data_IF_575676069727
#
_entry.id   IF_575676069727
#
_cell.length_a   1.000
_cell.length_b   1.000
_cell.length_c   1.000
_cell.angle_alpha   90.00
_cell.angle_beta   90.00
_cell.angle_gamma   90.00
#
_symmetry.space_group_name_H-M   'P 1'
#
loop_
_entity.id
_entity.type
_entity.pdbx_description
1 polymer ?
#
# COMPACT_ATOMS: atom_id res chain seq x y z
N UNK A 1 -9.62 15.32 0.51
CA UNK A 1 -8.32 14.80 -0.27
C UNK A 1 -8.34 13.49 -0.07
N UNK A 2 -7.34 12.96 -1.38
CA UNK A 2 -7.48 11.60 -1.28
C UNK A 2 -6.07 11.25 -1.74
N UNK A 3 -5.17 10.26 -1.13
CA UNK A 3 -3.86 10.01 -1.43
C UNK A 3 -3.74 9.60 -2.53
N UNK A 4 -2.69 9.50 -3.55
CA UNK A 4 -1.78 8.78 -4.70
C UNK A 4 -2.76 6.96 -4.37
N UNK A 5 -2.30 6.93 -3.48
CA UNK A 5 -1.75 5.12 -3.28
C UNK A 5 -3.69 5.04 -3.56
N UNK A 6 -4.55 5.40 -3.08
CA UNK A 6 -6.27 5.22 -3.34
C UNK A 6 -6.49 5.45 -4.10
N UNK A 7 -5.93 5.93 -5.32
CA UNK A 7 -6.12 6.58 -6.19
C UNK A 7 -5.84 5.79 -7.46
N UNK A 8 -4.83 5.17 -7.36
CA UNK A 8 -4.00 3.90 -8.28
C UNK A 8 -4.12 2.87 -7.80
N UNK A 9 -5.03 2.45 -6.79
CA UNK A 9 -5.62 1.16 -6.41
C UNK A 9 -7.32 1.14 -6.57
N UNK A 10 -8.15 2.40 -6.76
CA UNK A 10 -9.62 2.58 -7.61
C UNK A 10 -9.12 2.41 -8.78
N UNK A 11 -8.36 3.06 -9.53
CA UNK A 11 -8.27 3.24 -11.20
C UNK A 11 -7.69 1.25 -11.31
N UNK A 12 -7.12 0.44 -10.80
CA UNK A 12 -6.71 -0.98 -10.60
C UNK A 12 -8.03 -1.15 -10.62
N UNK A 13 -8.82 -1.34 -9.94
CA UNK A 13 -9.91 -1.77 -9.48
C UNK A 13 -10.75 -2.10 -11.06
N UNK A 14 -11.32 -0.44 -11.11
CA UNK A 14 -11.61 -0.45 -12.52
C UNK A 14 -11.55 -1.24 -13.75
N UNK A 15 -10.15 -1.54 -13.72
CA UNK A 15 -9.43 -1.72 -14.69
C UNK A 15 -9.23 -3.65 -15.19
N UNK A 16 -10.08 -3.93 -13.74
CA UNK A 16 -10.12 -5.68 -13.52
C UNK A 16 -9.58 -6.17 -13.02
N UNK A 17 -8.40 -5.20 -12.36
CA UNK A 17 -7.41 -5.94 -10.93
C UNK A 17 -7.77 -6.33 -9.60
N UNK A 18 -7.45 -7.25 -9.20
CA UNK A 18 -8.43 -7.70 -7.95
C UNK A 18 -6.96 -8.16 -6.77
N UNK A 19 -5.59 -8.53 -7.60
CA UNK A 19 -4.85 -9.01 -6.45
C UNK A 19 -3.49 -7.89 -6.08
N UNK A 20 -3.30 -7.26 -5.06
CA UNK A 20 -1.79 -6.83 -4.87
C UNK A 20 -0.94 -7.27 -4.89
N UNK A 21 0.39 -7.17 -5.39
CA UNK A 21 1.51 -7.56 -5.30
C UNK A 21 2.71 -6.56 -5.32
N UNK A 22 2.25 -5.43 -5.55
CA UNK A 22 3.49 -4.75 -4.94
C UNK A 22 3.13 -2.85 -5.34
N UNK A 23 3.39 -2.06 -4.08
CA UNK A 23 3.00 -0.84 -4.74
C UNK A 23 4.22 0.14 -4.52
N UNK A 24 4.59 0.85 -5.70
CA UNK A 24 5.48 1.62 -5.17
C UNK A 24 4.95 3.36 -5.13
N UNK A 25 5.26 3.99 -4.48
CA UNK A 25 5.49 5.68 -4.15
C UNK A 25 6.64 6.48 -3.94
N UNK A 26 6.10 7.40 -4.82
CA UNK A 26 6.93 8.68 -4.88
C UNK A 26 6.73 9.90 -4.02
N UNK A 27 7.68 10.54 -3.16
CA UNK A 27 7.41 11.31 -2.61
C UNK A 27 8.78 12.21 -1.52
N UNK A 28 8.73 13.27 -1.67
CA UNK A 28 9.96 14.22 -1.16
C UNK A 28 10.23 13.96 0.18
N UNK A 29 9.84 13.42 0.76
CA UNK A 29 10.16 13.02 2.30
C UNK A 29 11.71 12.71 2.48
N UNK A 30 12.46 12.75 3.22
CA UNK A 30 13.82 12.42 3.58
C UNK A 30 14.09 12.18 4.94
N UNK A 31 14.00 10.78 5.60
CA UNK A 31 13.74 9.76 4.53
C UNK A 31 12.59 9.34 4.07
N UNK A 32 12.21 8.58 2.56
CA UNK A 32 11.17 7.92 1.79
C UNK A 32 9.95 7.67 3.12
N UNK A 33 8.93 8.65 3.54
CA UNK A 33 7.51 8.35 3.84
C UNK A 33 6.98 6.84 3.56
N UNK A 34 6.60 6.32 4.49
CA UNK A 34 5.49 4.68 4.23
C UNK A 34 4.19 5.85 4.10
N UNK A 35 3.37 4.84 3.46
CA UNK A 35 1.87 5.35 2.89
C UNK A 35 1.26 5.74 4.40
N UNK A 36 0.33 6.72 4.47
CA UNK A 36 -0.83 7.40 5.33
C UNK A 36 -1.52 5.85 5.76
N UNK A 37 -1.70 5.65 6.91
CA UNK A 37 -2.74 4.24 7.80
C UNK A 37 -3.94 4.36 6.99
N UNK A 38 -4.71 4.79 6.37
CA UNK A 38 -5.74 4.79 5.43
C UNK A 38 -5.37 4.12 4.29
N UNK A 39 -4.45 4.68 3.57
CA UNK A 39 -3.97 4.20 2.47
C UNK A 39 -3.39 2.55 2.57
N UNK A 40 -2.83 1.80 3.64
CA UNK A 40 -2.42 0.83 3.99
C UNK A 40 -3.68 -0.32 4.22
N UNK A 41 -4.53 0.30 4.89
CA UNK A 41 -5.69 -0.48 4.88
C UNK A 41 -6.72 -0.98 3.82
N UNK A 42 -6.26 0.14 2.67
CA UNK A 42 -6.75 -0.09 1.03
C UNK A 42 -5.95 -1.01 0.67
N UNK A 43 -4.67 -0.68 0.77
CA UNK A 43 -4.23 -1.95 -0.09
C UNK A 43 -4.05 -3.04 0.76
N UNK A 44 -4.81 -3.07 1.85
CA UNK A 44 -4.70 -4.56 2.76
C UNK A 44 -5.78 -5.16 2.24
N UNK A 45 -7.11 -4.47 1.46
CA UNK A 45 -8.43 -5.16 1.13
C UNK A 45 -8.28 -6.04 0.12
N UNK A 46 -6.72 -5.60 -0.68
CA UNK A 46 -6.87 -6.40 -1.91
C UNK A 46 -4.90 -6.94 -2.16
N UNK A 47 -5.15 -7.11 -0.35
CA UNK A 47 -3.83 -7.93 -0.80
C UNK A 47 -4.57 -9.78 0.32
N UNK A 48 -4.25 -10.65 -0.64
CA UNK A 48 -4.19 -12.08 -0.63
C UNK A 48 -3.25 -12.09 0.37
N UNK A 49 -2.24 -11.89 0.27
CA UNK A 49 -1.35 -12.30 1.47
C UNK A 49 -0.34 -10.75 1.67
N UNK A 50 -1.00 -10.04 3.13
CA UNK A 50 0.13 -9.31 3.67
C UNK A 50 1.57 -9.12 3.70
N UNK A 51 1.98 -10.77 3.98
CA UNK A 51 3.28 -10.87 4.05
C UNK A 51 3.89 -10.75 2.73
N UNK A 52 3.08 -11.31 1.59
CA UNK A 52 3.91 -11.31 0.18
C UNK A 52 3.75 -10.03 -0.58
N UNK A 53 2.91 -8.77 -0.14
CA UNK A 53 3.12 -7.45 -0.48
C UNK A 53 4.04 -6.48 -0.18
N UNK A 54 4.63 -6.06 -1.19
CA UNK A 54 5.87 -5.14 -0.96
C UNK A 54 5.36 -3.89 -1.13
N UNK A 55 5.97 -2.88 -0.75
CA UNK A 55 5.37 -1.56 -0.44
C UNK A 55 6.77 -1.13 -0.82
N UNK A 56 7.45 0.14 -1.34
CA UNK A 56 8.18 0.81 -1.92
C UNK A 56 8.03 2.46 -1.92
N UNK A 57 8.89 2.75 -0.89
CA UNK A 57 9.13 4.37 -1.23
C UNK A 57 10.24 5.15 -1.85
N UNK A 58 10.38 6.31 -2.57
CA UNK A 58 11.81 6.39 -3.33
C UNK A 58 11.16 8.23 -2.79
N UNK A 59 12.31 8.51 -2.98
CA UNK A 59 12.47 10.39 -3.05
C UNK A 59 13.20 10.61 -4.63
N UNK A 60 12.65 11.97 -4.75
CA UNK A 60 12.95 12.89 -5.71
C UNK A 60 15.16 12.31 -5.53
N UNK A 61 15.82 11.91 -4.51
CA UNK A 61 17.27 11.70 -4.68
C UNK A 61 17.45 10.36 -4.54
N UNK A 62 16.76 9.59 -4.87
CA UNK A 62 16.65 8.28 -5.62
C UNK A 62 16.74 7.06 -3.96
N UNK A 63 17.02 7.67 -3.04
CA UNK A 63 16.35 7.13 -1.60
C UNK A 63 15.74 6.37 -1.55
N UNK A 64 15.50 4.90 -1.12
CA UNK A 64 14.27 3.84 -1.36
C UNK A 64 14.51 3.31 -0.28
N UNK A 65 13.19 2.79 0.48
CA UNK A 65 12.68 1.80 1.59
C UNK A 65 11.92 1.02 1.00
N UNK A 66 11.84 -0.01 1.42
CA UNK A 66 10.89 -1.59 1.72
C UNK A 66 10.18 -1.71 2.68
N UNK A 67 8.90 -2.27 2.74
CA UNK A 67 8.54 -3.06 3.79
C UNK A 67 7.15 -4.02 3.25
N UNK A 68 7.18 -4.55 3.88
CA UNK A 68 5.88 -5.79 3.83
C UNK A 68 4.96 -5.24 4.10
N UNK A 69 3.60 -5.40 3.78
CA UNK A 69 2.03 -4.58 4.09
C UNK A 69 2.05 -5.22 5.17
N UNK A 70 2.15 -6.20 5.96
CA UNK A 70 2.26 -6.81 7.18
C UNK A 70 3.01 -6.55 7.70
N UNK A 71 4.06 -5.73 8.08
CA UNK A 71 5.00 -5.13 8.85
C UNK A 71 4.63 -3.29 8.73
N UNK A 72 4.00 -3.33 7.79
CA UNK A 72 2.89 -1.45 8.06
C UNK A 72 1.92 -1.48 8.99
N UNK A 73 1.62 -2.39 8.63
CA UNK A 73 -0.08 -2.56 9.53
C UNK A 73 -0.42 -3.92 9.57
N UNK A 74 0.36 -4.11 11.16
CA UNK A 74 0.66 -5.57 11.42
C UNK A 74 -0.92 -5.93 12.13
N UNK A 75 -1.69 -7.03 12.40
CA UNK A 75 -2.99 -7.61 13.14
C UNK A 75 -3.81 -6.33 12.34
N UNK A 76 -4.01 -6.59 10.89
CA UNK A 76 -4.55 -5.24 10.49
C UNK A 76 -6.17 -6.13 10.16
N UNK A 77 -7.33 -5.24 9.84
CA UNK A 77 -8.60 -5.85 9.96
C UNK A 77 -8.73 -6.38 8.48
N UNK A 78 -9.64 -7.36 8.52
CA UNK A 78 -10.07 -7.33 7.18
C UNK A 78 -11.45 -7.96 6.78
N UNK A 79 -11.88 -8.16 5.95
CA UNK A 79 -13.36 -8.88 5.40
C UNK A 79 -13.64 -10.31 6.41
N UNK A 80 -12.63 -10.97 6.72
CA UNK A 80 -13.08 -12.25 7.08
C UNK A 80 -13.53 -11.99 8.62
N UNK A 81 -12.78 -11.19 9.06
CA UNK A 81 -13.69 -11.01 10.54
C UNK A 81 -15.65 -10.02 10.41
N UNK A 82 -15.70 -9.89 9.32
CA UNK A 82 -17.25 -9.38 9.39
C UNK A 82 -18.26 -10.54 9.90
N UNK A 83 -19.04 -10.18 11.04
CA UNK A 83 -20.00 -11.36 10.85
C UNK A 83 -21.27 -12.06 9.73
#
# INVERSE_FOLDING_TARGET
SVCAERNAIAAAVLAGGRHLQAVAVCTDASPPSSPCGGCRQVLREFAADPTAVTIIAVNSRGERRSWTLAALLPDSFSGTELP
#
